data_IF_393695607339
#
_entry.id   IF_393695607339
#
_cell.length_a   1.000
_cell.length_b   1.000
_cell.length_c   1.000
_cell.angle_alpha   90.00
_cell.angle_beta   90.00
_cell.angle_gamma   90.00
#
_symmetry.space_group_name_H-M   'P 1'
#
loop_
_entity.id
_entity.type
_entity.pdbx_description
1 polymer ?
#
# COMPACT_ATOMS: atom_id res chain seq x y z
N UNK A 1 -5.38 2.85 -30.14
CA UNK A 1 -4.28 2.56 -30.28
C UNK A 1 -3.50 3.42 -29.29
N UNK A 2 -3.01 4.63 -29.39
CA UNK A 2 -2.70 5.12 -27.77
C UNK A 2 -2.90 4.96 -26.51
N UNK A 3 -4.66 4.23 -26.37
CA UNK A 3 -4.85 4.05 -25.05
C UNK A 3 -4.46 2.62 -24.89
N UNK A 4 -4.12 2.09 -25.90
CA UNK A 4 -3.54 0.24 -25.57
C UNK A 4 -2.00 0.35 -25.00
N UNK A 5 -1.68 1.51 -25.36
CA UNK A 5 -0.05 1.79 -24.87
C UNK A 5 -0.01 2.88 -23.63
N UNK A 6 -0.90 3.35 -23.27
CA UNK A 6 -1.44 3.89 -22.23
C UNK A 6 -1.03 3.04 -21.19
N UNK A 7 -1.84 2.21 -21.27
CA UNK A 7 -2.26 1.24 -20.27
C UNK A 7 -0.95 0.38 -19.90
N UNK A 8 -0.27 0.37 -21.00
CA UNK A 8 0.98 -0.80 -20.63
C UNK A 8 2.20 0.52 -19.59
N UNK A 9 2.21 1.49 -20.18
CA UNK A 9 3.29 2.47 -19.46
C UNK A 9 2.39 2.86 -17.43
N UNK A 10 1.39 2.62 -17.84
CA UNK A 10 0.50 2.41 -16.40
C UNK A 10 1.35 1.33 -15.39
N UNK A 11 1.71 0.45 -15.58
CA UNK A 11 2.51 -0.59 -14.87
C UNK A 11 3.76 -0.79 -15.37
N UNK A 12 4.23 0.22 -15.24
CA UNK A 12 6.29 -0.07 -15.64
C UNK A 12 6.71 -1.31 -14.77
N UNK A 13 6.24 -1.53 -13.17
CA UNK A 13 7.21 -2.17 -12.28
C UNK A 13 6.85 -3.33 -12.54
N UNK A 14 7.82 -4.32 -11.80
CA UNK A 14 7.49 -5.34 -11.38
C UNK A 14 7.17 -5.53 -10.18
N UNK A 15 6.17 -6.68 -10.00
CA UNK A 15 5.88 -7.02 -8.57
C UNK A 15 7.45 -7.49 -7.48
N UNK A 16 6.95 -7.07 -6.83
CA UNK A 16 7.80 -7.49 -5.28
C UNK A 16 8.16 -8.97 -5.24
N UNK A 17 9.30 -8.98 -5.42
CA UNK A 17 9.97 -10.49 -5.36
C UNK A 17 9.35 -11.06 -3.88
N UNK A 18 9.75 -10.64 -2.73
CA UNK A 18 9.16 -10.45 -1.03
C UNK A 18 7.60 -11.29 -1.05
N UNK A 19 7.31 -12.15 -0.67
CA UNK A 19 6.64 -12.77 -0.41
C UNK A 19 5.42 -11.30 0.86
N UNK A 20 5.72 -10.80 1.70
CA UNK A 20 5.17 -10.20 2.19
C UNK A 20 4.90 -9.33 1.81
N UNK A 21 5.89 -8.42 0.98
CA UNK A 21 5.62 -7.56 0.57
C UNK A 21 4.29 -7.56 -0.75
N UNK A 22 3.94 -8.51 -1.19
CA UNK A 22 3.27 -8.97 -2.58
C UNK A 22 1.56 -9.26 -1.44
N UNK A 23 2.16 -9.76 -0.27
CA UNK A 23 0.35 -9.65 0.35
C UNK A 23 0.24 -8.25 0.63
N UNK A 24 1.06 -7.39 1.14
CA UNK A 24 0.77 -6.25 1.98
C UNK A 24 0.28 -5.21 0.72
N UNK A 25 0.45 -5.66 -0.90
CA UNK A 25 0.79 -4.79 -1.88
C UNK A 25 -1.34 -5.29 -2.52
N UNK A 26 -1.10 -6.93 -2.17
CA UNK A 26 -2.15 -7.12 -2.82
C UNK A 26 -3.95 -6.38 -1.63
N UNK A 27 -3.72 -6.80 -0.14
CA UNK A 27 -4.08 -5.66 0.60
C UNK A 27 -4.37 -4.06 0.33
N UNK A 28 -3.64 -3.68 0.24
CA UNK A 28 -3.63 -2.31 0.24
C UNK A 28 -4.43 -1.79 -1.52
N UNK A 29 -4.16 -2.27 -2.57
CA UNK A 29 -5.22 -2.45 -3.81
C UNK A 29 -6.47 -2.76 -3.78
N UNK A 30 -7.18 -4.06 -2.77
CA UNK A 30 -8.01 -4.46 -2.34
C UNK A 30 -8.77 -3.62 -1.52
N UNK A 31 -8.12 -3.02 -0.20
CA UNK A 31 -8.73 -2.06 0.55
C UNK A 31 -9.11 -0.68 -0.20
N UNK A 32 -8.39 0.14 -1.07
CA UNK A 32 -8.31 1.12 -2.01
C UNK A 32 -9.59 0.91 -3.09
N UNK A 33 -9.66 -0.17 -4.06
CA UNK A 33 -11.01 -0.20 -4.88
C UNK A 33 -12.06 -0.64 -4.10
N UNK A 34 -12.21 -1.69 -3.50
CA UNK A 34 -13.04 -1.92 -2.44
C UNK A 34 -13.66 -1.54 -1.56
N UNK A 35 -13.09 -0.56 -0.82
CA UNK A 35 -13.09 0.15 0.91
C UNK A 35 -12.29 -0.70 2.10
N UNK A 36 -11.83 0.20 2.65
CA UNK A 36 -11.12 0.01 3.66
C UNK A 36 -11.66 -0.94 4.75
N UNK A 37 -12.92 -1.41 4.47
CA UNK A 37 -13.17 -2.66 5.39
C UNK A 37 -13.77 -3.66 4.74
N UNK A 38 -13.17 -3.58 3.03
CA UNK A 38 -13.60 -5.04 2.41
C UNK A 38 -13.08 -6.41 2.98
N UNK A 39 -14.32 -7.12 3.29
CA UNK A 39 -14.41 -8.40 3.59
C UNK A 39 -12.99 -9.46 3.24
N UNK A 40 -13.02 -9.19 2.25
CA UNK A 40 -11.97 -10.14 1.71
C UNK A 40 -10.40 -9.99 1.71
N UNK A 41 -9.88 -8.88 2.28
CA UNK A 41 -9.07 -8.12 2.58
C UNK A 41 -8.78 -8.56 4.11
N UNK A 42 -9.70 -8.77 4.97
CA UNK A 42 -9.91 -9.00 6.07
C UNK A 42 -9.72 -10.36 6.27
N UNK A 43 -10.03 -11.18 5.57
CA UNK A 43 -10.23 -12.43 5.55
C UNK A 43 -8.75 -12.84 5.28
N UNK A 44 -7.81 -12.61 4.19
CA UNK A 44 -6.64 -12.46 3.80
C UNK A 44 -5.66 -12.13 4.43
N UNK A 45 -5.71 -10.85 5.63
CA UNK A 45 -4.96 -10.27 6.77
C UNK A 45 -5.38 -11.90 7.53
N UNK A 46 -6.12 -12.53 8.17
CA UNK A 46 -5.85 -13.78 8.86
C UNK A 46 -5.76 -14.99 8.77
N UNK A 47 -5.94 -15.29 7.07
CA UNK A 47 -5.34 -16.02 6.99
C UNK A 47 -3.52 -16.35 6.85
N UNK A 48 -3.36 -15.17 6.65
CA UNK A 48 -1.41 -14.70 6.72
C UNK A 48 -1.30 -14.67 7.77
N UNK A 49 -1.60 -13.43 8.39
CA UNK A 49 -1.36 -13.20 10.16
C UNK A 49 -1.40 -13.77 10.93
N UNK A 50 -2.64 -14.67 10.81
CA UNK A 50 -3.20 -15.20 11.78
C UNK A 50 -3.96 -14.75 12.96
N UNK A 51 -4.12 -15.04 14.11
CA UNK A 51 -4.79 -14.17 15.26
C UNK A 51 -4.58 -13.27 15.32
N UNK A 52 -3.42 -12.32 15.16
CA UNK A 52 -2.88 -10.90 15.32
C UNK A 52 -2.99 -10.19 14.19
N UNK A 53 -4.02 -10.83 13.22
CA UNK A 53 -4.48 -10.07 12.16
C UNK A 53 -4.72 -8.49 11.90
N UNK A 54 -5.74 -8.08 12.79
CA UNK A 54 -6.48 -7.36 13.40
C UNK A 54 -5.28 -5.58 12.97
N UNK A 55 -4.59 -5.72 13.86
CA UNK A 55 -3.45 -4.86 14.21
C UNK A 55 -2.64 -4.61 12.77
N UNK A 56 -2.32 -5.28 11.75
CA UNK A 56 -1.53 -4.39 10.99
C UNK A 56 -2.75 -4.15 9.64
N UNK A 57 -3.33 -4.95 9.67
CA UNK A 57 -4.83 -4.67 8.85
C UNK A 57 -5.33 -3.22 9.48
N UNK A 58 -5.50 -2.47 10.12
CA UNK A 58 -6.36 -1.65 11.45
C UNK A 58 -4.73 -0.52 10.09
N UNK A 59 -3.63 -0.76 10.75
CA UNK A 59 -2.70 0.01 10.52
C UNK A 59 -2.85 0.47 9.17
N UNK A 60 -2.83 -0.80 8.12
CA UNK A 60 -3.14 -0.62 6.74
C UNK A 60 -4.19 0.75 6.18
N UNK A 61 -4.87 0.37 7.16
CA UNK A 61 -6.41 1.28 6.85
C UNK A 61 -6.16 2.94 7.10
N UNK A 62 -5.27 3.05 8.01
CA UNK A 62 -5.18 3.94 8.77
C UNK A 62 -4.20 4.84 7.86
N UNK A 63 -3.10 4.48 7.14
CA UNK A 63 -2.18 4.50 6.10
C UNK A 63 -2.71 5.38 4.89
N UNK A 64 -3.83 4.34 4.42
CA UNK A 64 -4.73 4.52 3.01
C UNK A 64 -5.05 5.67 3.33
N UNK A 65 -6.16 6.14 4.34
CA UNK A 65 -6.91 7.11 5.41
C UNK A 65 -5.90 8.29 4.90
N UNK A 66 -4.82 8.46 5.50
CA UNK A 66 -3.84 9.26 5.54
C UNK A 66 -3.82 9.99 4.65
N UNK A 67 -2.79 8.60 3.78
CA UNK A 67 -2.55 9.02 2.31
C UNK A 67 -3.67 9.78 1.31
N UNK A 68 -4.82 9.20 1.06
CA UNK A 68 -5.98 9.73 0.71
C UNK A 68 -6.27 11.06 0.73
N UNK A 69 -6.42 11.45 2.51
CA UNK A 69 -6.42 12.58 2.36
C UNK A 69 -5.50 13.78 2.77
N UNK A 70 -4.35 13.65 2.66
CA UNK A 70 -3.01 14.23 2.13
C UNK A 70 -2.82 14.49 0.96
N UNK A 71 -3.27 13.69 -0.13
CA UNK A 71 -2.97 13.38 -1.93
C UNK A 71 -3.50 14.99 -2.11
N UNK A 72 -3.00 15.60 -3.21
CA UNK A 72 -3.27 16.29 -3.32
C UNK A 72 -3.26 16.21 -5.25
N UNK A 73 -2.78 14.71 -5.68
CA UNK A 73 -3.01 14.15 -6.57
C UNK A 73 -3.75 13.31 -6.68
N UNK A 74 -3.92 12.35 -7.80
CA UNK A 74 -4.73 11.36 -7.77
C UNK A 74 -3.76 9.88 -7.86
N UNK A 75 -3.66 9.74 -6.83
CA UNK A 75 -3.11 7.77 -6.67
C UNK A 75 -3.39 6.55 -7.34
N UNK A 76 -2.61 6.73 -8.23
CA UNK A 76 -3.24 5.27 -9.18
C UNK A 76 -2.59 3.94 -8.81
N UNK A 77 -3.64 2.57 -8.10
CA UNK A 77 -3.33 1.40 -7.79
C UNK A 77 -3.86 0.48 -9.02
N UNK A 78 -3.55 -0.31 -9.47
CA UNK A 78 -3.93 -1.19 -10.09
C UNK A 78 -4.98 -2.24 -9.91
N UNK A 79 -5.61 -3.27 -10.28
CA UNK A 79 -6.80 -4.07 -9.60
C UNK A 79 -5.95 -5.11 -8.90
N UNK A 80 -6.11 -6.10 -7.92
CA UNK A 80 -5.54 -6.99 -6.90
C UNK A 80 -4.88 -8.01 -7.67
N UNK A 81 -5.34 -8.25 -8.96
CA UNK A 81 -4.73 -9.50 -9.70
C UNK A 81 -3.57 -8.96 -10.95
N UNK A 82 -3.38 -7.62 -10.80
CA UNK A 82 -2.49 -7.14 -11.68
C UNK A 82 -1.15 -7.70 -12.00
N UNK A 83 -0.32 -8.48 -12.97
CA UNK A 83 0.27 -8.84 -13.07
C UNK A 83 1.91 -7.95 -12.84
N UNK A 84 1.55 -6.44 -12.61
CA UNK A 84 2.99 -5.77 -12.11
C UNK A 84 2.32 -4.65 -11.92
N UNK A 85 3.36 -3.53 -11.53
CA UNK A 85 2.70 -2.23 -10.52
C UNK A 85 2.62 -1.23 -11.23
N UNK A 86 1.73 -0.07 -10.68
CA UNK A 86 2.28 0.98 -10.69
C UNK A 86 2.80 1.98 -10.07
N UNK A 87 3.70 2.79 -10.59
CA UNK A 87 4.79 3.72 -10.32
C UNK A 87 3.98 4.04 -9.26
N UNK A 88 2.90 4.46 -8.94
CA UNK A 88 2.59 4.32 -7.53
C UNK A 88 2.21 3.63 -6.01
N UNK A 89 2.02 3.04 -6.92
CA UNK A 89 2.38 1.12 -5.64
C UNK A 89 3.56 1.54 -5.48
N UNK A 90 4.66 1.61 -6.29
CA UNK A 90 6.04 1.34 -5.65
C UNK A 90 6.65 2.15 -5.06
N UNK A 91 6.37 3.87 -5.25
CA UNK A 91 6.26 4.44 -3.77
C UNK A 91 5.23 4.51 -3.06
N UNK A 92 4.12 3.77 -2.67
CA UNK A 92 3.96 3.55 -1.78
C UNK A 92 4.21 2.23 -1.23
N UNK A 93 5.01 1.21 -0.92
CA UNK A 93 5.67 0.28 -0.64
C UNK A 93 7.20 0.66 -0.60
N UNK A 94 7.50 1.51 -1.00
CA UNK A 94 8.80 2.27 -0.82
C UNK A 94 8.42 3.48 0.42
N UNK A 95 7.91 3.68 0.63
CA UNK A 95 7.35 4.57 1.84
C UNK A 95 7.19 3.72 3.21
N UNK A 96 6.86 2.68 2.81
CA UNK A 96 5.94 1.69 4.12
C UNK A 96 7.47 1.09 4.57
N UNK A 97 8.23 0.47 3.38
CA UNK A 97 9.65 0.04 3.88
C UNK A 97 10.59 1.48 4.40
N UNK A 98 10.95 2.18 4.04
CA UNK A 98 11.16 3.04 4.34
C UNK A 98 10.91 4.50 4.48
N UNK A 99 10.23 4.82 5.41
CA UNK A 99 9.43 6.31 5.52
C UNK A 99 10.20 7.13 5.24
N UNK A 100 9.80 8.14 4.26
CA UNK A 100 10.93 9.43 3.95
C UNK A 100 9.87 10.62 3.32
N UNK A 101 10.52 11.49 3.49
CA UNK A 101 9.83 13.04 3.36
C UNK A 101 9.76 12.66 1.96
N UNK A 102 10.78 12.77 1.45
CA UNK A 102 10.71 12.50 -0.65
C UNK A 102 10.11 11.31 -0.90
N UNK A 103 9.96 10.22 -0.25
CA UNK A 103 8.93 9.55 -1.22
C UNK A 103 7.51 10.15 -0.92
N UNK A 104 7.29 10.29 0.44
CA UNK A 104 5.36 10.95 0.58
C UNK A 104 5.23 12.53 -0.16
N UNK A 105 6.03 12.97 -0.25
CA UNK A 105 5.98 14.08 -1.44
C UNK A 105 5.68 13.84 -2.64
N UNK A 106 6.88 13.04 -2.76
CA UNK A 106 6.66 12.47 -4.72
C UNK A 106 5.42 11.56 -4.40
N UNK A 107 4.50 10.96 -3.70
CA UNK A 107 3.51 10.36 -3.77
C UNK A 107 1.70 11.33 -3.67
N UNK A 108 2.21 12.30 -2.80
CA UNK A 108 0.93 13.18 -2.54
C UNK A 108 1.02 14.24 -3.20
N UNK A 109 2.06 14.62 -3.37
CA UNK A 109 2.03 16.11 -4.17
C UNK A 109 1.92 17.53 -3.10
N UNK A 110 1.88 17.23 -1.71
CA UNK A 110 1.65 17.47 -0.33
C UNK A 110 2.59 18.29 0.29
N UNK A 111 2.12 19.60 0.81
CA UNK A 111 3.33 19.89 1.88
C UNK A 111 3.34 19.58 2.86
N UNK A 112 2.75 19.06 3.70
CA UNK A 112 2.45 18.65 5.10
C UNK A 112 2.01 16.88 4.68
N UNK A 113 3.18 15.82 5.32
CA UNK A 113 3.15 14.66 5.15
C UNK A 113 3.34 13.91 5.94
N UNK A 114 2.84 15.10 7.73
CA UNK A 114 3.41 14.71 8.44
C UNK A 114 2.66 13.41 9.30
N UNK A 115 1.42 13.08 8.95
CA UNK A 115 0.40 12.44 9.41
C UNK A 115 0.54 11.40 8.56
N UNK A 116 0.45 11.13 7.47
CA UNK A 116 0.70 10.10 6.54
C UNK A 116 2.33 9.47 7.31
N UNK A 117 3.24 10.11 7.01
CA UNK A 117 4.58 9.88 7.88
C UNK A 117 4.24 8.80 9.13
N UNK A 118 3.33 9.49 9.88
CA UNK A 118 3.12 8.76 11.08
C UNK A 118 2.41 7.17 11.57
N UNK A 119 1.51 7.23 9.93
CA UNK A 119 0.89 6.00 9.54
C UNK A 119 1.96 4.79 9.16
N UNK A 120 2.71 5.79 8.33
CA UNK A 120 3.73 4.42 7.53
C UNK A 120 4.57 3.89 8.40
N UNK A 121 5.14 4.81 9.59
CA UNK A 121 5.91 4.59 10.72
C UNK A 121 5.36 3.24 11.25
N UNK A 122 4.43 3.84 11.57
CA UNK A 122 3.43 2.52 12.83
C UNK A 122 3.19 1.46 12.10
N UNK A 123 3.28 1.47 10.93
CA UNK A 123 3.01 0.32 9.98
C UNK A 123 3.87 -0.74 9.80
N UNK A 124 5.02 -0.02 9.18
CA UNK A 124 6.38 -0.74 9.20
C UNK A 124 6.58 -1.08 10.68
N UNK A 125 6.36 -0.60 11.89
CA UNK A 125 6.85 -1.30 13.03
C UNK A 125 6.16 -2.58 13.02
N UNK A 126 4.51 -2.44 13.12
CA UNK A 126 3.81 -3.92 13.15
C UNK A 126 4.29 -5.31 12.25
N UNK A 127 4.38 -4.61 10.62
CA UNK A 127 4.84 -5.43 9.92
C UNK A 127 6.12 -6.09 10.33
N UNK A 128 7.07 -5.68 10.56
CA UNK A 128 8.18 -6.02 11.12
C UNK A 128 7.91 -7.20 12.53
N UNK A 129 7.35 -6.68 13.16
CA UNK A 129 7.09 -7.22 14.49
C UNK A 129 6.48 -8.46 14.05
N UNK A 130 5.42 -8.50 12.60
CA UNK A 130 4.39 -10.05 12.94
C UNK A 130 5.53 -10.67 11.76
N UNK A 131 6.71 -10.45 11.43
CA UNK A 131 7.38 -11.26 10.24
C UNK A 131 8.21 -11.66 11.64
N UNK A 132 8.59 -11.09 12.44
CA UNK A 132 9.05 -12.34 13.45
C UNK A 132 8.68 -13.10 14.18
N UNK A 133 7.08 -13.10 14.28
CA UNK A 133 6.70 -13.83 15.30
C UNK A 133 6.77 -15.05 14.85
N UNK A 134 6.82 -16.19 16.20
CA UNK A 134 6.91 -17.12 15.56
C UNK A 134 5.62 -17.95 15.15
#
# INVERSE_FOLDING_TARGET
MSDTHSHRCALPLMLPEDRDERLLLVLLRRMAIHGLHDARAGWMALENYGIGFRKPLVLMRCFLHELASASKRNIRLAPCCAPRMTRDEGLMLAAIDLPSLDVLEALTDAGDVSRVMSAAHALRGELVRAASAP
#
